data_IF_119052037139
#
_entry.id   IF_119052037139
#
_cell.length_a   1.000
_cell.length_b   1.000
_cell.length_c   1.000
_cell.angle_alpha   90.00
_cell.angle_beta   90.00
_cell.angle_gamma   90.00
#
_symmetry.space_group_name_H-M   'P 1'
#
loop_
_entity.id
_entity.type
_entity.pdbx_description
1 polymer ?
#
# COMPACT_ATOMS: atom_id res chain seq x y z
N UNK A 1 -16.67 -3.88 -28.52
CA UNK A 1 -15.92 -3.36 -27.14
C UNK A 1 -14.27 -3.88 -27.94
N UNK A 2 -13.50 -2.86 -28.30
CA UNK A 2 -12.54 -3.95 -28.45
C UNK A 2 -11.78 -4.60 -26.96
N UNK A 3 -10.90 -5.29 -27.64
CA UNK A 3 -10.18 -6.19 -26.18
C UNK A 3 -9.44 -5.30 -25.36
N UNK A 4 -8.62 -4.42 -26.01
CA UNK A 4 -7.79 -3.51 -25.45
C UNK A 4 -8.67 -2.33 -24.65
N UNK A 5 -9.40 -1.83 -24.50
CA UNK A 5 -10.03 -1.16 -23.52
C UNK A 5 -10.67 -1.65 -23.05
N UNK A 6 -10.96 -3.14 -22.54
CA UNK A 6 -11.07 -3.89 -21.54
C UNK A 6 -9.61 -4.22 -21.14
N UNK A 7 -8.89 -4.58 -21.66
CA UNK A 7 -7.25 -4.62 -21.15
C UNK A 7 -6.86 -3.29 -20.03
N UNK A 8 -7.41 -2.43 -20.64
CA UNK A 8 -6.69 -1.35 -20.13
C UNK A 8 -7.25 -0.90 -18.86
N UNK A 9 -9.03 -1.25 -19.13
CA UNK A 9 -9.79 -0.51 -17.87
C UNK A 9 -9.56 -1.26 -16.70
N UNK A 10 -9.17 -2.91 -16.86
CA UNK A 10 -8.57 -3.61 -16.11
C UNK A 10 -7.15 -2.98 -15.11
N UNK A 11 -6.56 -2.68 -15.61
CA UNK A 11 -5.18 -2.10 -15.34
C UNK A 11 -5.51 -0.79 -14.58
N UNK A 12 -6.36 -0.16 -15.06
CA UNK A 12 -7.09 1.23 -14.06
C UNK A 12 -7.16 1.07 -12.96
N UNK A 13 -8.66 -0.06 -13.35
CA UNK A 13 -9.01 -0.63 -11.61
C UNK A 13 -8.08 -1.01 -10.90
N UNK A 14 -7.20 -1.82 -11.16
CA UNK A 14 -6.10 -2.74 -9.74
C UNK A 14 -5.07 -1.36 -9.89
N UNK A 15 -4.87 -0.34 -10.77
CA UNK A 15 -3.96 0.53 -10.07
C UNK A 15 -4.74 1.85 -9.24
N UNK A 16 -5.92 1.79 -8.93
CA UNK A 16 -7.03 2.49 -8.43
C UNK A 16 -6.85 2.06 -7.12
N UNK A 17 -7.00 0.75 -6.96
CA UNK A 17 -7.36 -0.50 -5.79
C UNK A 17 -6.03 -0.35 -4.85
N UNK A 18 -4.74 -0.79 -6.15
CA UNK A 18 -3.36 -0.40 -5.17
C UNK A 18 -3.22 1.02 -4.64
N UNK A 19 -3.73 1.88 -5.36
CA UNK A 19 -3.23 3.54 -4.79
C UNK A 19 -4.00 3.64 -3.66
N UNK A 20 -5.41 2.92 -3.37
CA UNK A 20 -6.55 3.21 -2.03
C UNK A 20 -5.80 2.23 -1.19
N UNK A 21 -5.12 0.78 -1.15
CA UNK A 21 -4.96 0.25 -0.18
C UNK A 21 -3.39 1.08 0.34
N UNK A 22 -2.55 1.57 -0.84
CA UNK A 22 -1.37 2.43 0.11
C UNK A 22 -1.93 3.57 0.91
N UNK A 23 -2.96 4.07 0.26
CA UNK A 23 -3.08 5.22 0.88
C UNK A 23 -3.91 5.11 2.43
N UNK A 24 -4.61 3.82 2.65
CA UNK A 24 -5.19 3.18 4.17
C UNK A 24 -4.06 2.85 4.59
N UNK A 25 -2.75 2.34 4.07
CA UNK A 25 -1.96 2.30 5.12
C UNK A 25 -1.07 3.12 5.80
N UNK A 26 -0.72 4.39 4.51
CA UNK A 26 -0.02 5.58 5.27
C UNK A 26 -0.69 6.36 6.61
N UNK A 27 -2.71 5.93 6.54
CA UNK A 27 -3.10 6.78 7.51
C UNK A 27 -3.48 5.77 8.20
N UNK A 28 -2.96 4.60 8.53
CA UNK A 28 -2.68 3.55 9.70
C UNK A 28 -1.43 3.99 10.39
N UNK A 29 -0.32 3.66 9.95
CA UNK A 29 0.96 4.35 9.97
C UNK A 29 0.79 5.79 10.59
N UNK A 30 0.06 6.40 10.15
CA UNK A 30 0.20 7.74 10.88
C UNK A 30 -0.95 7.95 12.32
N UNK A 31 -1.99 6.99 12.55
CA UNK A 31 -2.36 6.80 13.72
C UNK A 31 -1.77 5.94 14.65
N UNK A 32 -0.90 4.80 14.36
CA UNK A 32 0.90 4.05 14.96
C UNK A 32 1.42 5.36 15.38
N UNK A 33 1.51 6.31 14.69
CA UNK A 33 3.34 7.26 15.49
C UNK A 33 2.21 8.19 16.49
N UNK A 34 0.76 8.74 16.36
CA UNK A 34 0.14 8.88 17.07
C UNK A 34 -0.12 8.33 18.27
N UNK A 35 -0.39 7.04 18.01
CA UNK A 35 -0.27 6.17 19.51
C UNK A 35 1.23 6.26 20.48
N UNK A 36 2.02 6.11 19.38
CA UNK A 36 3.65 5.98 19.90
C UNK A 36 3.97 7.05 20.56
N UNK A 37 3.39 8.81 20.11
CA UNK A 37 3.58 9.74 20.76
C UNK A 37 2.82 10.01 22.36
N UNK A 38 1.71 9.14 22.59
CA UNK A 38 0.60 9.32 23.48
C UNK A 38 1.00 8.34 24.63
N UNK A 39 2.03 7.19 24.05
CA UNK A 39 2.18 6.39 24.97
C UNK A 39 3.43 6.92 25.41
N UNK A 40 4.44 7.80 24.93
CA UNK A 40 5.41 8.58 25.83
C UNK A 40 4.93 9.43 26.22
N UNK A 41 4.00 9.83 26.40
CA UNK A 41 3.37 11.42 26.92
C UNK A 41 3.00 11.05 27.96
N UNK A 42 2.14 10.04 27.83
CA UNK A 42 1.04 9.48 29.64
C UNK A 42 1.24 7.92 29.82
N UNK A 43 1.93 6.90 28.82
CA UNK A 43 1.95 5.81 29.67
C UNK A 43 3.60 5.60 29.63
N UNK A 44 4.35 6.23 30.18
CA UNK A 44 5.84 6.56 29.82
C UNK A 44 6.95 5.37 29.41
N UNK A 45 6.20 5.49 27.79
CA UNK A 45 6.48 4.70 26.70
C UNK A 45 6.89 3.51 26.88
N UNK A 46 5.93 2.25 27.61
CA UNK A 46 6.09 1.30 28.10
C UNK A 46 5.63 0.26 26.86
N UNK A 47 4.65 0.53 26.07
CA UNK A 47 4.68 0.10 24.66
C UNK A 47 5.35 0.49 23.42
N UNK A 48 6.12 1.57 23.86
CA UNK A 48 6.90 2.07 22.09
C UNK A 48 7.29 0.96 21.95
N UNK A 49 8.26 0.07 21.99
CA UNK A 49 8.71 -1.00 21.42
C UNK A 49 8.31 -2.30 20.38
N UNK A 50 6.78 -2.47 21.38
CA UNK A 50 5.80 -3.26 20.30
C UNK A 50 4.88 -2.09 19.44
N UNK A 51 4.53 -1.09 19.90
CA UNK A 51 4.23 0.01 18.63
C UNK A 51 4.89 -0.32 17.56
N UNK A 52 6.35 0.26 17.73
CA UNK A 52 7.45 0.30 16.88
C UNK A 52 7.74 -1.03 16.36
N UNK A 53 7.16 -2.10 16.71
CA UNK A 53 7.15 -3.63 16.14
C UNK A 53 6.12 -3.57 14.88
N UNK A 54 4.80 -3.19 15.62
CA UNK A 54 3.91 -3.24 14.74
C UNK A 54 4.11 -2.40 13.42
N UNK A 55 4.58 -1.30 13.81
CA UNK A 55 4.37 -0.18 12.67
C UNK A 55 5.75 -0.99 11.66
N UNK A 56 6.67 -1.25 12.12
CA UNK A 56 7.72 -2.11 10.75
C UNK A 56 6.87 -3.28 10.29
N UNK A 57 6.72 -3.57 10.35
CA UNK A 57 5.65 -5.33 10.29
C UNK A 57 4.51 -4.60 9.45
N UNK A 58 3.62 -3.51 9.44
CA UNK A 58 2.53 -3.12 9.07
C UNK A 58 3.32 -2.11 7.81
N UNK A 59 4.81 -1.68 7.84
CA UNK A 59 5.18 -0.97 6.58
C UNK A 59 5.62 -1.93 5.76
N UNK A 60 6.44 -3.13 5.90
CA UNK A 60 7.12 -3.80 5.11
C UNK A 60 6.40 -4.81 4.38
N UNK A 61 5.32 -4.89 5.53
CA UNK A 61 3.85 -6.08 4.31
C UNK A 61 3.24 -4.79 3.17
N UNK A 62 2.84 -3.50 3.58
CA UNK A 62 2.37 -2.23 2.65
C UNK A 62 3.90 -2.56 1.64
N UNK A 63 5.15 -2.43 1.67
CA UNK A 63 6.11 -2.18 0.67
C UNK A 63 5.93 -3.34 -0.22
N UNK A 64 6.10 -4.43 -0.12
CA UNK A 64 6.40 -5.57 -0.13
C UNK A 64 4.74 -5.81 -1.43
N UNK A 65 3.53 -5.43 -0.72
CA UNK A 65 2.47 -5.74 -1.75
C UNK A 65 2.56 -4.80 -2.65
N UNK A 66 3.06 -3.56 -2.49
CA UNK A 66 3.02 -1.97 -3.55
C UNK A 66 4.07 -2.38 -4.44
N UNK A 67 5.43 -3.28 -4.25
CA UNK A 67 6.31 -3.60 -4.73
C UNK A 67 5.52 -4.48 -5.63
N UNK A 68 4.74 -6.00 -5.51
CA UNK A 68 4.35 -6.77 -6.18
C UNK A 68 3.10 -6.48 -7.29
N UNK A 69 2.77 -5.42 -6.82
CA UNK A 69 1.26 -4.71 -7.51
C UNK A 69 2.16 -3.59 -8.64
N UNK A 70 3.25 -2.73 -8.11
CA UNK A 70 3.92 -2.53 -9.21
C UNK A 70 4.00 -3.20 -10.65
N UNK A 71 5.18 -4.54 -10.54
CA UNK A 71 5.76 -5.55 -11.24
C UNK A 71 3.99 -6.10 -11.87
N UNK A 72 3.34 -6.13 -11.41
CA UNK A 72 1.68 -6.61 -12.16
C UNK A 72 1.40 -5.74 -12.90
N UNK A 73 1.02 -3.97 -12.33
CA UNK A 73 0.42 -3.18 -13.43
C UNK A 73 2.04 -2.91 -14.57
N UNK A 74 3.16 -3.26 -14.17
CA UNK A 74 4.55 -3.14 -15.45
C UNK A 74 3.40 -4.06 -16.70
N UNK A 75 3.92 -5.10 -16.54
CA UNK A 75 3.43 -6.33 -17.07
C UNK A 75 2.30 -6.00 -17.98
N UNK A 76 1.33 -5.81 -16.97
CA UNK A 76 -0.06 -5.47 -17.75
C UNK A 76 0.08 -4.44 -18.78
N UNK A 77 0.62 -3.34 -18.70
CA UNK A 77 0.99 -2.62 -19.39
C UNK A 77 1.66 -2.42 -20.95
N UNK A 78 2.76 -3.36 -20.49
CA UNK A 78 3.82 -3.67 -21.86
C UNK A 78 2.84 -5.15 -22.05
N UNK A 79 2.09 -5.59 -21.96
CA UNK A 79 1.24 -6.63 -22.65
C UNK A 79 0.25 -5.70 -23.24
N UNK A 80 -0.51 -4.50 -22.82
CA UNK A 80 -1.33 -4.00 -23.51
C UNK A 80 -1.00 -3.11 -24.96
N UNK A 81 0.10 -3.07 -24.96
CA UNK A 81 1.13 -2.23 -25.53
C UNK A 81 1.09 -3.17 -26.55
N UNK A 82 1.62 -4.28 -26.90
CA UNK A 82 1.98 -5.15 -27.55
C UNK A 82 0.73 -5.27 -28.63
N UNK A 83 -0.48 -5.16 -27.74
CA UNK A 83 -2.13 -5.48 -28.29
C UNK A 83 -2.30 -4.04 -29.06
N UNK A 84 -1.50 -3.03 -29.15
CA UNK A 84 -2.57 -1.71 -29.37
C UNK A 84 -2.06 -1.71 -31.05
#
# INVERSE_FOLDING_TARGET
MSTIVRTTAAIADKALETIRYGKDNVRWLGALMTAIRLDLEHNEGRRVADLASLGWDLSSDCANYLDAQAERLERGLDAAEVQA
#
